data_IF_644419619309
#
_entry.id   IF_644419619309
#
_cell.length_a   1.000
_cell.length_b   1.000
_cell.length_c   1.000
_cell.angle_alpha   90.00
_cell.angle_beta   90.00
_cell.angle_gamma   90.00
#
_symmetry.space_group_name_H-M   'P 1'
#
loop_
_entity.id
_entity.type
_entity.pdbx_description
1 polymer ?
#
# COMPACT_ATOMS: atom_id res chain seq x y z
N UNK A 1 -4.72 -20.00 -38.82
CA UNK A 1 -5.76 -18.96 -38.66
C UNK A 1 -5.63 -19.50 -37.02
N UNK A 2 -5.52 -20.87 -36.84
CA UNK A 2 -5.60 -20.93 -35.13
C UNK A 2 -3.89 -20.51 -34.37
N UNK A 3 -3.40 -21.08 -34.80
CA UNK A 3 -1.85 -20.92 -34.87
C UNK A 3 -1.30 -19.76 -34.34
N UNK A 4 -1.98 -18.38 -34.98
CA UNK A 4 -1.74 -16.90 -34.38
C UNK A 4 -2.40 -16.80 -33.27
N UNK A 5 -3.70 -17.29 -33.20
CA UNK A 5 -4.19 -17.32 -31.94
C UNK A 5 -3.90 -17.70 -30.63
N UNK A 6 -3.49 -18.74 -30.80
CA UNK A 6 -2.48 -19.53 -29.68
C UNK A 6 -1.22 -18.69 -29.57
N UNK A 7 -0.24 -18.24 -30.26
CA UNK A 7 0.95 -16.81 -29.73
C UNK A 7 0.41 -16.28 -29.87
N UNK A 8 -0.75 -15.76 -29.56
CA UNK A 8 -1.36 -14.23 -29.17
C UNK A 8 -1.48 -14.23 -27.15
N UNK A 9 -2.13 -15.55 -27.00
CA UNK A 9 -2.67 -15.91 -26.03
C UNK A 9 -1.18 -16.26 -25.04
N UNK A 10 -0.01 -16.94 -25.81
CA UNK A 10 1.13 -16.96 -25.03
C UNK A 10 1.85 -15.70 -24.84
N UNK A 11 1.54 -14.69 -25.59
CA UNK A 11 2.49 -13.57 -25.18
C UNK A 11 1.85 -12.74 -24.39
N UNK A 12 0.45 -12.94 -23.86
CA UNK A 12 -0.21 -12.12 -23.13
C UNK A 12 0.16 -12.69 -21.68
N UNK A 13 0.01 -14.14 -21.88
CA UNK A 13 0.37 -14.95 -20.58
C UNK A 13 2.00 -14.06 -19.98
N UNK A 14 2.29 -14.44 -20.91
CA UNK A 14 4.08 -13.93 -20.97
C UNK A 14 4.19 -12.41 -19.76
N UNK A 15 3.46 -11.67 -20.59
CA UNK A 15 3.37 -10.13 -19.88
C UNK A 15 2.73 -10.28 -18.79
N UNK A 16 1.38 -11.19 -18.40
CA UNK A 16 0.66 -10.94 -17.30
C UNK A 16 1.77 -11.44 -16.01
N UNK A 17 3.24 -12.05 -16.54
CA UNK A 17 3.69 -12.97 -15.53
C UNK A 17 4.40 -11.93 -15.10
N UNK A 18 5.52 -11.56 -16.13
CA UNK A 18 6.26 -10.26 -15.86
C UNK A 18 5.68 -8.88 -15.02
N UNK A 19 4.59 -8.60 -15.02
CA UNK A 19 3.94 -7.41 -14.42
C UNK A 19 3.60 -7.81 -13.40
N UNK A 20 3.24 -9.07 -12.77
CA UNK A 20 3.27 -10.27 -11.78
C UNK A 20 4.68 -9.83 -10.67
N UNK A 21 6.29 -10.38 -11.62
CA UNK A 21 7.08 -10.35 -11.05
C UNK A 21 7.75 -8.86 -10.53
N UNK A 22 7.47 -7.82 -11.70
CA UNK A 22 7.48 -6.19 -11.59
C UNK A 22 6.66 -6.23 -10.32
N UNK A 23 5.97 -5.93 -10.33
CA UNK A 23 4.58 -6.00 -8.84
C UNK A 23 5.26 -6.34 -7.88
N UNK A 24 5.93 -7.69 -7.72
CA UNK A 24 6.43 -8.33 -6.64
C UNK A 24 8.29 -8.03 -6.01
N UNK A 25 8.91 -7.04 -7.08
CA UNK A 25 9.67 -6.59 -6.93
C UNK A 25 9.97 -5.35 -6.53
N UNK A 26 9.02 -4.47 -7.08
CA UNK A 26 8.44 -3.06 -6.79
C UNK A 26 7.83 -2.89 -4.47
N UNK A 27 7.12 -3.95 -4.68
CA UNK A 27 6.78 -3.93 -3.19
C UNK A 27 8.28 -4.78 -2.43
N UNK A 28 9.19 -5.14 -2.63
CA UNK A 28 9.91 -5.86 -1.87
C UNK A 28 11.00 -4.39 -1.53
N UNK A 29 11.18 -3.66 -2.57
CA UNK A 29 11.73 -2.37 -2.51
C UNK A 29 11.24 -1.45 -1.58
N UNK A 30 9.99 -1.54 -1.29
CA UNK A 30 9.50 -0.35 -0.87
C UNK A 30 9.27 -1.36 0.73
N UNK A 31 9.10 -2.33 1.13
CA UNK A 31 8.77 -2.54 2.00
C UNK A 31 10.00 -2.84 2.93
N UNK A 32 11.12 -3.05 2.55
CA UNK A 32 12.53 -3.40 2.83
C UNK A 32 13.18 -2.66 3.82
N UNK A 33 12.16 -0.91 3.69
CA UNK A 33 11.92 0.44 4.67
C UNK A 33 11.13 0.16 6.07
N UNK A 34 10.34 -0.72 5.78
CA UNK A 34 9.21 -0.66 6.74
C UNK A 34 9.41 -1.98 8.07
N UNK A 35 9.55 -0.75 8.90
CA UNK A 35 9.65 -1.64 10.29
C UNK A 35 8.79 -1.84 11.08
N UNK A 36 8.59 -3.07 11.10
CA UNK A 36 6.63 -3.30 12.01
C UNK A 36 7.18 -2.92 13.25
N UNK A 37 6.13 -2.39 13.51
CA UNK A 37 6.16 -2.46 15.29
C UNK A 37 4.94 -3.06 15.74
N UNK A 38 5.04 -3.76 16.50
CA UNK A 38 4.14 -3.92 17.34
C UNK A 38 3.69 -3.21 18.60
N UNK A 39 2.64 -2.50 18.97
CA UNK A 39 2.08 -2.13 19.77
C UNK A 39 1.21 -2.93 21.04
N UNK A 40 1.66 -2.83 22.18
CA UNK A 40 0.96 -3.40 23.17
C UNK A 40 -0.43 -2.69 24.36
N UNK A 41 -0.86 -3.17 24.65
CA UNK A 41 -2.05 -2.73 25.59
C UNK A 41 -1.36 -1.22 26.44
N UNK A 42 -1.71 -0.55 26.50
CA UNK A 42 -1.30 0.66 27.82
C UNK A 42 -0.16 1.49 26.84
N UNK A 43 0.16 1.36 25.45
CA UNK A 43 1.40 1.73 24.80
C UNK A 43 0.78 3.02 24.72
N UNK A 44 1.40 4.02 24.55
CA UNK A 44 1.14 5.69 23.95
C UNK A 44 1.27 5.66 22.59
N UNK A 45 0.45 5.90 21.60
CA UNK A 45 0.87 6.59 20.03
C UNK A 45 -0.09 7.48 19.54
N UNK A 46 0.44 7.70 18.49
CA UNK A 46 -0.07 9.38 18.03
C UNK A 46 -1.30 8.44 17.42
N UNK A 47 -2.55 9.12 16.91
CA UNK A 47 -4.06 8.64 16.20
C UNK A 47 -3.65 9.56 15.05
N UNK A 48 -4.00 9.35 13.66
CA UNK A 48 -4.24 9.74 12.41
C UNK A 48 -5.42 10.24 12.85
N UNK A 49 -5.80 11.07 12.22
CA UNK A 49 -7.31 11.87 12.27
C UNK A 49 -7.72 11.26 10.92
N UNK A 50 -7.11 10.86 9.41
CA UNK A 50 -7.49 10.60 8.15
C UNK A 50 -6.24 9.86 7.69
N UNK A 51 -6.33 8.36 7.24
CA UNK A 51 -5.64 7.94 6.62
C UNK A 51 -5.16 8.23 5.58
N UNK A 52 -3.50 7.88 5.55
CA UNK A 52 -2.58 8.45 4.90
C UNK A 52 -2.96 8.21 3.06
N UNK A 53 -2.78 9.81 2.44
CA UNK A 53 -3.30 10.05 0.88
C UNK A 53 -4.89 9.74 1.28
N UNK A 54 -5.69 10.31 1.94
CA UNK A 54 -7.15 10.43 1.78
C UNK A 54 -6.82 11.95 2.29
N UNK A 55 -8.39 11.88 1.45
CA UNK A 55 -8.66 13.87 1.96
C UNK A 55 -10.20 13.75 2.25
N UNK A 56 -10.21 14.83 3.00
CA UNK A 56 -11.47 14.84 3.28
C UNK A 56 -12.11 16.77 3.51
N UNK A 57 -13.16 17.06 2.54
CA UNK A 57 -13.16 18.51 2.43
C UNK A 57 -13.75 19.32 3.97
N UNK A 58 -13.36 18.82 4.94
CA UNK A 58 -13.48 19.15 6.45
C UNK A 58 -11.99 19.01 6.76
N UNK A 59 -11.46 18.38 6.66
CA UNK A 59 -10.14 19.35 6.64
C UNK A 59 -9.12 19.95 5.90
N UNK A 60 -8.93 21.05 6.10
CA UNK A 60 -8.44 21.87 5.49
C UNK A 60 -6.80 22.20 5.33
N UNK A 61 -5.60 22.97 4.43
CA UNK A 61 -4.48 22.62 4.65
C UNK A 61 -3.89 22.38 5.86
N UNK A 62 -4.32 23.74 6.82
CA UNK A 62 -4.14 23.97 7.96
C UNK A 62 -4.80 22.99 9.19
N UNK A 63 -5.25 21.89 8.72
CA UNK A 63 -5.89 21.16 9.73
C UNK A 63 -4.57 20.29 10.11
N UNK A 64 -5.04 19.71 11.65
CA UNK A 64 -3.85 18.59 11.97
C UNK A 64 -4.13 17.93 11.30
N UNK A 65 -3.31 16.64 11.37
CA UNK A 65 -3.08 15.27 10.70
C UNK A 65 -3.38 14.20 11.77
N UNK A 66 -2.86 14.53 13.23
CA UNK A 66 -3.16 14.03 14.48
C UNK A 66 -4.22 14.03 15.13
N UNK A 67 -4.98 13.50 16.03
CA UNK A 67 -6.31 13.82 17.00
C UNK A 67 -5.11 13.86 18.20
N UNK A 68 -4.57 13.35 18.62
CA UNK A 68 -3.28 13.51 19.79
C UNK A 68 -2.84 11.96 20.22
N UNK A 69 -1.73 11.95 21.55
CA UNK A 69 -1.66 10.77 21.97
C UNK A 69 -3.19 9.90 22.15
N UNK A 70 -2.54 8.52 22.29
CA UNK A 70 -3.63 7.97 22.05
C UNK A 70 -2.98 6.30 23.02
N UNK A 71 -3.97 6.01 23.74
CA UNK A 71 -3.29 4.75 24.88
C UNK A 71 -4.40 3.52 23.96
N UNK A 72 -3.24 2.62 23.36
CA UNK A 72 -4.09 0.99 23.03
C UNK A 72 -4.51 0.72 24.15
N UNK A 73 -5.65 -0.03 23.87
CA UNK A 73 -6.81 -0.46 25.07
C UNK A 73 -6.59 -1.97 24.76
#
# INVERSE_FOLDING_TARGET
MIDGLEDIVQHRLKALEKIEENKARVARYYNKKVISKKFDKGDLVWKLILPIDSKDNRFGKWSPNWEGPYMVS
#
